data_IF_636782267815
#
_entry.id   IF_636782267815
#
_cell.length_a   1.000
_cell.length_b   1.000
_cell.length_c   1.000
_cell.angle_alpha   90.00
_cell.angle_beta   90.00
_cell.angle_gamma   90.00
#
_symmetry.space_group_name_H-M   'P 1'
#
loop_
_entity.id
_entity.type
_entity.pdbx_description
1 polymer ?
#
# COMPACT_ATOMS: atom_id res chain seq x y z
N UNK A 1 52.10 -30.35 9.79
CA UNK A 1 52.88 -29.25 11.29
C UNK A 1 51.85 -30.38 12.01
N UNK A 2 52.90 -30.18 13.37
CA UNK A 2 52.43 -30.99 14.57
C UNK A 2 52.35 -29.17 15.48
N UNK A 3 51.33 -29.39 16.17
CA UNK A 3 50.68 -28.40 16.90
C UNK A 3 51.07 -28.86 18.48
N UNK A 4 51.38 -28.08 19.20
CA UNK A 4 52.23 -27.79 20.03
C UNK A 4 51.41 -27.66 21.49
N UNK A 5 50.78 -28.59 22.08
CA UNK A 5 50.04 -28.23 23.16
C UNK A 5 51.29 -26.92 24.48
N UNK A 6 50.45 -25.89 24.94
CA UNK A 6 51.07 -25.36 26.09
C UNK A 6 50.06 -25.94 27.58
N UNK A 7 49.98 -26.27 28.71
CA UNK A 7 49.38 -26.70 29.61
C UNK A 7 49.74 -25.56 30.73
N UNK A 8 49.11 -24.87 30.93
CA UNK A 8 49.56 -23.71 32.27
C UNK A 8 48.81 -24.13 33.40
N UNK A 9 49.82 -24.52 34.09
CA UNK A 9 49.12 -25.06 35.60
C UNK A 9 49.14 -23.90 37.01
N UNK A 10 48.09 -23.84 37.34
CA UNK A 10 47.80 -23.00 38.27
C UNK A 10 47.68 -23.23 39.76
N UNK A 11 48.09 -23.77 40.44
CA UNK A 11 48.32 -23.83 41.88
C UNK A 11 47.51 -22.98 42.55
N UNK A 12 46.48 -23.82 43.41
CA UNK A 12 45.51 -22.71 43.97
C UNK A 12 44.62 -23.37 44.49
N UNK A 13 44.27 -23.36 45.71
CA UNK A 13 43.45 -24.68 46.07
C UNK A 13 41.65 -24.87 45.68
N UNK A 14 41.60 -26.12 45.80
CA UNK A 14 40.39 -27.03 44.73
C UNK A 14 39.76 -26.79 43.73
N UNK A 15 40.60 -27.99 42.61
CA UNK A 15 40.59 -29.00 41.75
C UNK A 15 39.65 -29.02 40.74
N UNK A 16 39.62 -27.81 39.60
CA UNK A 16 38.63 -28.44 38.34
C UNK A 16 39.68 -27.98 37.13
N UNK A 17 40.72 -29.27 36.65
CA UNK A 17 41.74 -29.10 35.54
C UNK A 17 40.42 -29.16 34.44
N UNK A 18 40.49 -27.55 34.00
CA UNK A 18 40.00 -27.19 32.46
C UNK A 18 40.35 -26.82 31.58
N UNK A 19 40.64 -27.88 30.38
CA UNK A 19 41.78 -27.53 29.42
C UNK A 19 40.93 -26.77 28.22
N UNK A 20 41.45 -25.44 28.38
CA UNK A 20 41.13 -24.73 27.40
C UNK A 20 41.46 -24.39 25.80
N UNK A 21 40.87 -25.15 25.01
CA UNK A 21 41.18 -24.98 23.31
C UNK A 21 40.72 -23.61 22.71
N UNK A 22 41.85 -23.20 22.35
CA UNK A 22 41.94 -21.96 21.72
C UNK A 22 40.79 -21.95 20.54
N UNK A 23 39.92 -21.20 20.34
CA UNK A 23 38.94 -20.84 20.00
C UNK A 23 39.28 -20.75 18.34
N UNK A 24 38.45 -21.53 16.61
CA UNK A 24 38.89 -21.04 15.53
C UNK A 24 39.07 -19.72 15.50
N UNK A 25 39.84 -18.96 14.99
CA UNK A 25 40.01 -18.02 13.91
C UNK A 25 39.22 -18.02 12.99
N UNK A 26 38.07 -17.57 13.05
CA UNK A 26 36.81 -17.38 12.35
C UNK A 26 37.81 -16.32 10.53
N UNK A 27 38.04 -16.87 9.47
CA UNK A 27 38.37 -15.96 8.90
C UNK A 27 37.54 -14.90 8.00
N UNK A 28 37.74 -13.37 8.54
CA UNK A 28 36.86 -12.42 8.36
C UNK A 28 35.99 -12.28 7.42
N UNK A 29 34.89 -12.62 7.75
CA UNK A 29 33.25 -11.96 6.59
C UNK A 29 33.78 -10.92 6.29
N UNK A 30 33.85 -10.68 4.66
CA UNK A 30 34.03 -10.01 3.73
C UNK A 30 32.61 -9.69 4.00
N UNK A 31 32.32 -8.43 4.31
CA UNK A 31 31.20 -7.70 4.77
C UNK A 31 30.61 -7.69 3.16
N UNK A 32 29.71 -8.69 2.43
CA UNK A 32 28.69 -8.39 1.31
C UNK A 32 28.23 -7.37 1.56
N UNK A 33 28.61 -6.15 0.62
CA UNK A 33 27.42 -5.18 0.57
C UNK A 33 26.30 -6.13 -0.25
N UNK A 34 25.40 -5.87 0.68
CA UNK A 34 24.38 -6.41 -0.09
C UNK A 34 23.10 -6.12 -0.83
N UNK A 35 23.61 -5.99 -2.06
CA UNK A 35 23.21 -5.53 -3.31
C UNK A 35 21.67 -5.80 -3.03
N UNK A 36 21.18 -4.39 -2.61
CA UNK A 36 19.87 -3.88 -1.87
C UNK A 36 18.77 -4.47 -2.79
N UNK A 37 18.67 -5.69 -2.75
CA UNK A 37 17.39 -6.38 -3.17
C UNK A 37 16.08 -5.08 -2.78
N UNK A 38 15.65 -5.20 -3.79
CA UNK A 38 14.56 -4.61 -4.51
C UNK A 38 13.06 -5.27 -3.13
N UNK A 39 12.35 -4.82 -2.27
CA UNK A 39 11.48 -5.60 -1.69
C UNK A 39 10.67 -6.53 -2.39
N UNK A 40 10.52 -7.58 -1.88
CA UNK A 40 9.02 -7.84 -3.00
C UNK A 40 7.85 -7.68 -2.72
N UNK A 41 7.24 -7.31 -3.99
CA UNK A 41 6.10 -6.60 -3.65
C UNK A 41 5.16 -7.42 -3.12
N UNK A 42 4.07 -7.05 -2.62
CA UNK A 42 2.98 -7.46 -1.29
C UNK A 42 1.33 -7.43 -2.08
N UNK A 43 0.67 -7.81 -1.82
CA UNK A 43 -1.24 -7.34 -1.50
C UNK A 43 -1.34 -6.90 -0.38
N UNK A 44 -1.65 -5.44 -0.90
CA UNK A 44 -1.71 -4.68 0.41
C UNK A 44 -2.97 -4.42 1.10
N UNK A 45 -3.79 -4.63 0.15
CA UNK A 45 -5.48 -4.94 0.36
C UNK A 45 -6.28 -5.53 -0.92
N UNK A 46 -7.34 -5.90 -0.73
CA UNK A 46 -8.43 -6.08 -1.79
C UNK A 46 -9.43 -5.86 -1.35
N UNK A 47 -10.44 -4.81 -1.59
CA UNK A 47 -11.16 -4.67 -1.20
C UNK A 47 -12.46 -4.47 -2.21
N UNK A 48 -13.40 -5.28 -1.58
CA UNK A 48 -14.93 -5.61 -2.27
C UNK A 48 -15.44 -4.55 -2.06
N UNK A 49 -15.38 -3.51 -3.04
CA UNK A 49 -15.94 -1.98 -2.62
C UNK A 49 -17.47 -1.57 -3.68
N UNK A 50 -17.54 -2.63 -4.50
CA UNK A 50 -19.35 -2.71 -5.10
C UNK A 50 -19.50 -4.12 -5.77
N UNK A 51 -20.66 -4.33 -5.56
CA UNK A 51 -21.65 -5.52 -6.09
C UNK A 51 -22.55 -5.17 -6.91
N UNK A 52 -22.24 -5.46 -7.80
CA UNK A 52 -23.24 -5.29 -8.93
C UNK A 52 -23.96 -3.92 -9.57
N UNK A 53 -23.08 -2.65 -9.10
CA UNK A 53 -22.63 -1.33 -8.30
C UNK A 53 -21.94 -0.40 -9.54
N UNK A 54 -21.18 -0.91 -10.16
CA UNK A 54 -20.63 0.08 -10.64
C UNK A 54 -21.61 0.72 -11.77
N UNK A 55 -20.82 2.76 -11.59
CA UNK A 55 -21.93 3.46 -12.02
C UNK A 55 -21.79 2.99 -13.93
N UNK A 56 -23.06 3.35 -14.50
CA UNK A 56 -22.86 3.07 -16.04
C UNK A 56 -21.63 4.09 -16.95
N UNK A 57 -20.62 4.93 -16.15
CA UNK A 57 -19.55 5.89 -16.98
C UNK A 57 -18.47 4.50 -16.79
N UNK A 58 -18.53 3.62 -16.05
CA UNK A 58 -17.45 2.34 -16.10
C UNK A 58 -17.21 2.12 -17.46
N UNK A 59 -18.61 2.08 -17.97
CA UNK A 59 -18.27 1.30 -19.57
C UNK A 59 -17.17 2.24 -20.49
N UNK A 60 -16.60 3.60 -20.03
CA UNK A 60 -15.32 4.55 -20.60
C UNK A 60 -14.45 3.54 -20.37
N UNK A 61 -14.15 2.91 -18.91
CA UNK A 61 -12.81 2.30 -18.49
C UNK A 61 -13.27 0.67 -19.40
N UNK A 62 -13.90 0.21 -19.39
CA UNK A 62 -14.74 -1.20 -19.54
C UNK A 62 -15.48 -1.75 -20.04
N UNK A 63 -15.65 -1.45 -21.43
CA UNK A 63 -16.72 -2.35 -22.45
C UNK A 63 -17.95 -2.81 -21.27
N UNK A 64 -19.04 -2.96 -21.00
CA UNK A 64 -20.15 -3.74 -20.40
C UNK A 64 -19.58 -3.81 -18.96
N UNK A 65 -19.02 -2.86 -18.48
CA UNK A 65 -18.73 -2.99 -16.80
C UNK A 65 -19.75 -1.93 -16.34
N UNK A 66 -20.62 -1.14 -16.57
CA UNK A 66 -21.31 -0.77 -15.84
C UNK A 66 -22.59 -1.67 -15.06
N UNK A 67 -22.85 -1.67 -13.70
CA UNK A 67 -23.70 -2.59 -13.83
C UNK A 67 -22.83 -3.94 -12.70
N UNK A 68 -21.73 -4.06 -13.00
CA UNK A 68 -21.24 -5.28 -12.38
C UNK A 68 -19.87 -4.50 -10.98
N UNK A 69 -19.50 -5.68 -10.41
CA UNK A 69 -18.42 -5.31 -8.98
C UNK A 69 -17.17 -4.59 -9.80
N UNK A 70 -16.67 -3.88 -8.57
CA UNK A 70 -15.57 -3.40 -8.41
C UNK A 70 -14.84 -3.55 -7.09
N UNK A 71 -13.80 -3.98 -7.65
CA UNK A 71 -12.61 -4.87 -6.86
C UNK A 71 -11.22 -4.11 -6.97
N UNK A 72 -11.03 -2.85 -6.08
CA UNK A 72 -9.87 -1.78 -6.15
C UNK A 72 -8.75 -3.10 -5.53
N UNK A 73 -7.79 -3.45 -5.99
CA UNK A 73 -6.62 -4.15 -5.53
C UNK A 73 -5.32 -3.25 -5.16
N UNK A 74 -4.72 -3.40 -3.96
CA UNK A 74 -3.74 -2.23 -3.74
C UNK A 74 -2.36 -2.65 -3.45
N UNK A 75 -1.43 -2.67 -4.48
CA UNK A 75 -0.14 -3.43 -3.93
C UNK A 75 1.03 -2.44 -3.64
N UNK A 76 2.11 -2.90 -2.70
CA UNK A 76 2.89 -2.05 -2.19
C UNK A 76 3.96 -1.32 -3.07
N UNK A 77 4.09 -1.62 -4.46
CA UNK A 77 4.80 -1.17 -5.51
C UNK A 77 3.68 -0.80 -6.75
N UNK A 78 4.36 0.37 -7.21
CA UNK A 78 3.68 0.85 -8.79
C UNK A 78 3.95 -0.68 -9.44
N UNK A 79 2.45 -0.49 -10.16
CA UNK A 79 2.28 -1.31 -11.37
C UNK A 79 2.76 -0.78 -12.71
N UNK A 80 3.61 -1.32 -13.71
CA UNK A 80 4.56 -0.60 -14.47
C UNK A 80 3.40 -0.54 -15.91
N UNK A 81 2.00 -1.59 -16.01
CA UNK A 81 1.24 -1.18 -17.29
C UNK A 81 0.03 -0.68 -16.94
N UNK A 82 -0.73 -0.03 -17.97
CA UNK A 82 -2.21 0.93 -17.55
C UNK A 82 -3.20 0.03 -17.80
N UNK A 83 -3.20 -0.93 -17.96
CA UNK A 83 -4.42 -2.08 -18.51
C UNK A 83 -3.63 -3.53 -18.12
N UNK A 84 -3.40 -3.66 -17.11
CA UNK A 84 -3.08 -5.56 -16.78
C UNK A 84 -4.05 -5.96 -17.09
N UNK A 85 -3.89 -7.63 -18.23
CA UNK A 85 -4.72 -8.34 -18.81
C UNK A 85 -5.28 -8.81 -17.32
N UNK A 86 -6.73 -9.37 -17.82
CA UNK A 86 -7.58 -9.64 -16.88
C UNK A 86 -7.03 -10.83 -16.45
N UNK A 87 -6.76 -11.77 -17.48
CA UNK A 87 -6.68 -13.00 -17.19
C UNK A 87 -5.70 -13.09 -16.02
N UNK A 88 -4.72 -12.83 -15.55
CA UNK A 88 -3.76 -12.14 -14.60
C UNK A 88 -4.54 -12.54 -13.28
N UNK A 89 -5.40 -12.25 -13.32
CA UNK A 89 -6.29 -12.58 -11.73
C UNK A 89 -7.00 -13.58 -12.00
N UNK A 90 -7.31 -13.99 -10.32
CA UNK A 90 -8.31 -14.83 -10.37
C UNK A 90 -9.25 -15.23 -8.74
N UNK A 91 -10.60 -14.73 -9.08
CA UNK A 91 -10.68 -14.29 -7.87
C UNK A 91 -11.68 -15.80 -7.32
N UNK A 92 -11.49 -16.19 -6.36
CA UNK A 92 -12.54 -17.28 -5.69
C UNK A 92 -13.38 -16.93 -4.45
N UNK A 93 -14.95 -17.07 -4.92
CA UNK A 93 -15.86 -17.19 -4.25
C UNK A 93 -16.09 -18.12 -2.68
N UNK A 94 -17.12 -17.72 -2.02
CA UNK A 94 -16.66 -18.94 -0.79
C UNK A 94 -17.44 -19.85 -1.43
N UNK A 95 -18.16 -20.14 -2.04
CA UNK A 95 -18.36 -21.12 -2.16
C UNK A 95 -17.42 -22.08 -3.36
N UNK A 96 -16.29 -21.84 -3.54
CA UNK A 96 -15.63 -22.29 -4.28
C UNK A 96 -15.01 -21.85 -5.56
N UNK A 97 -16.26 -20.93 -6.13
CA UNK A 97 -16.52 -20.50 -8.03
C UNK A 97 -15.33 -19.41 -8.08
N UNK A 98 -14.67 -19.84 -9.22
CA UNK A 98 -13.03 -19.20 -9.38
C UNK A 98 -13.95 -18.09 -10.61
N UNK A 99 -13.84 -16.98 -10.88
CA UNK A 99 -13.78 -15.85 -11.30
C UNK A 99 -13.01 -15.22 -12.35
N UNK A 100 -12.96 -14.65 -13.04
CA UNK A 100 -11.70 -13.80 -13.96
C UNK A 100 -12.54 -12.14 -13.87
N UNK A 101 -11.79 -11.25 -13.91
CA UNK A 101 -12.39 -10.01 -14.30
C UNK A 101 -12.45 -10.15 -15.48
N UNK A 102 -13.61 -9.35 -16.23
CA UNK A 102 -13.61 -8.71 -17.26
C UNK A 102 -12.66 -7.40 -17.86
N UNK A 103 -12.50 -6.55 -17.00
CA UNK A 103 -11.18 -5.96 -16.95
C UNK A 103 -10.17 -5.63 -16.00
N UNK A 104 -9.28 -5.30 -15.97
CA UNK A 104 -7.82 -5.22 -14.90
C UNK A 104 -7.65 -3.11 -15.84
N UNK A 105 -7.82 -2.50 -14.53
CA UNK A 105 -6.71 -1.01 -15.45
C UNK A 105 -6.53 -0.51 -13.66
N UNK A 106 -5.69 0.80 -14.31
CA UNK A 106 -5.02 1.37 -13.08
C UNK A 106 -5.52 2.95 -13.45
N UNK A 107 -6.96 2.75 -14.11
CA UNK A 107 -7.90 4.32 -14.58
C UNK A 107 -8.33 4.48 -13.54
N UNK A 108 -9.06 5.50 -12.70
CA UNK A 108 -8.12 7.06 -13.33
C UNK A 108 -6.85 7.04 -12.73
N UNK A 109 -6.17 6.39 -11.63
CA UNK A 109 -5.03 6.69 -11.28
C UNK A 109 -3.56 6.46 -11.46
N UNK A 110 -3.47 7.37 -13.29
CA UNK A 110 -2.23 7.14 -13.57
C UNK A 110 -0.82 7.69 -13.63
N UNK A 111 -1.22 8.60 -12.29
CA UNK A 111 0.40 9.23 -12.00
C UNK A 111 1.32 8.68 -12.29
N UNK A 112 2.12 8.71 -12.31
CA UNK A 112 3.68 8.49 -11.87
C UNK A 112 3.70 7.97 -10.44
N UNK A 113 3.70 8.89 -8.91
CA UNK A 113 3.54 8.61 -8.04
C UNK A 113 2.41 7.78 -7.26
N UNK A 114 1.03 7.59 -8.03
CA UNK A 114 0.48 6.44 -8.06
C UNK A 114 0.33 5.33 -8.61
N UNK A 115 -0.35 4.32 -9.46
CA UNK A 115 -0.13 3.85 -9.55
C UNK A 115 -0.30 2.07 -8.90
N UNK A 116 -0.45 2.27 -7.57
CA UNK A 116 -0.43 1.42 -6.51
C UNK A 116 -1.96 0.65 -6.41
N UNK A 117 -3.18 0.91 -7.35
CA UNK A 117 -3.93 0.21 -7.22
C UNK A 117 -4.44 -0.04 -8.63
N UNK A 118 -4.89 -1.46 -8.74
CA UNK A 118 -5.67 -1.94 -9.77
C UNK A 118 -7.16 -1.51 -9.80
N UNK A 119 -7.76 -1.49 -10.50
CA UNK A 119 -9.23 -1.45 -10.43
C UNK A 119 -9.58 -2.78 -11.06
N UNK A 120 -10.00 -4.13 -10.50
CA UNK A 120 -11.35 -5.51 -11.63
C UNK A 120 -12.20 -4.89 -11.39
N UNK A 121 -13.20 -5.43 -12.69
CA UNK A 121 -13.97 -5.34 -13.07
C UNK A 121 -14.69 -6.15 -13.15
N UNK A 122 -15.74 -6.91 -12.60
CA UNK A 122 -16.56 -8.06 -12.84
C UNK A 122 -17.66 -8.77 -12.13
N UNK A 123 -17.60 -10.35 -12.58
CA UNK A 123 -18.74 -10.78 -11.61
C UNK A 123 -17.85 -10.94 -10.50
N UNK A 124 -17.54 -11.06 -9.21
CA UNK A 124 -17.25 -11.48 -8.17
C UNK A 124 -17.72 -12.12 -7.12
N UNK A 125 -18.98 -12.39 -7.26
CA UNK A 125 -20.26 -12.92 -6.51
C UNK A 125 -20.66 -11.77 -6.02
N UNK A 126 -21.52 -12.42 -4.59
CA UNK A 126 -22.70 -11.58 -4.19
C UNK A 126 -22.99 -11.47 -2.69
N UNK A 127 -22.54 -10.37 -2.06
CA UNK A 127 -22.81 -10.05 -0.74
C UNK A 127 -24.15 -10.04 0.03
N UNK A 128 -24.43 -11.07 1.23
CA UNK A 128 -23.67 -12.03 1.51
C UNK A 128 -23.81 -13.33 1.22
N UNK A 129 -24.27 -13.55 0.13
CA UNK A 129 -24.81 -14.87 -0.35
C UNK A 129 -23.36 -15.77 -1.26
N UNK A 130 -22.28 -14.77 -1.71
CA UNK A 130 -21.22 -16.25 -2.17
C UNK A 130 -20.09 -14.70 -2.84
N UNK A 131 -19.56 -14.10 -1.38
CA UNK A 131 -18.46 -13.01 -1.49
C UNK A 131 -17.69 -13.44 -2.12
N UNK A 132 -16.51 -12.59 -2.69
CA UNK A 132 -15.15 -13.21 -2.88
C UNK A 132 -14.58 -13.29 -1.88
N UNK A 133 -13.75 -14.22 -1.35
CA UNK A 133 -13.09 -14.69 0.17
C UNK A 133 -11.34 -14.73 -0.54
N UNK A 134 -11.31 -14.87 -1.85
CA UNK A 134 -9.63 -15.04 -2.12
C UNK A 134 -9.09 -14.48 -3.58
N UNK A 135 -8.11 -13.69 -3.75
CA UNK A 135 -7.42 -13.02 -4.82
C UNK A 135 -6.15 -13.99 -5.25
N UNK A 136 -6.16 -14.32 -6.46
CA UNK A 136 -4.45 -14.84 -6.94
C UNK A 136 -3.82 -13.99 -7.67
N UNK A 137 -3.13 -13.57 -8.29
CA UNK A 137 -2.48 -12.88 -9.66
C UNK A 137 -1.62 -14.48 -9.98
N UNK A 138 -2.01 -14.53 -11.01
CA UNK A 138 -2.03 -16.07 -11.82
C UNK A 138 -0.73 -15.94 -12.95
N UNK A 139 -0.95 -14.73 -13.28
CA UNK A 139 -0.04 -13.73 -15.22
C UNK A 139 0.46 -12.54 -14.41
N UNK A 140 0.97 -12.48 -15.59
CA UNK A 140 1.96 -11.17 -15.50
C UNK A 140 1.40 -9.93 -15.11
N UNK A 141 2.05 -9.18 -13.73
CA UNK A 141 1.76 -8.29 -13.95
C UNK A 141 2.70 -7.52 -13.74
N UNK A 142 3.28 -6.58 -14.34
CA UNK A 142 4.90 -5.88 -14.48
C UNK A 142 4.97 -4.80 -13.40
N UNK A 143 5.68 -4.67 -13.07
CA UNK A 143 6.24 -3.37 -11.40
C UNK A 143 6.68 -2.62 -12.27
N UNK A 144 6.76 -1.45 -11.90
CA UNK A 144 7.86 0.20 -12.78
C UNK A 144 8.71 0.15 -12.84
N UNK A 145 9.35 -0.66 -11.55
CA UNK A 145 10.69 -0.79 -10.82
C UNK A 145 11.32 -1.92 -11.78
N UNK A 146 10.44 -2.39 -12.27
CA UNK A 146 11.07 -3.69 -12.52
C UNK A 146 10.56 -5.34 -11.81
N UNK A 147 10.27 -6.54 -12.12
CA UNK A 147 10.26 -7.53 -11.49
C UNK A 147 8.40 -7.49 -11.75
N UNK A 148 7.67 -8.66 -10.98
CA UNK A 148 6.75 -9.06 -11.77
C UNK A 148 5.63 -9.40 -10.08
N UNK A 149 4.38 -9.06 -9.72
CA UNK A 149 3.54 -9.46 -9.26
C UNK A 149 2.81 -10.56 -9.41
N UNK A 150 2.87 -11.79 -10.31
CA UNK A 150 2.63 -13.34 -10.15
C UNK A 150 3.26 -13.87 -9.63
N UNK A 151 1.80 -14.46 -8.97
CA UNK A 151 2.42 -15.28 -7.65
C UNK A 151 1.77 -14.96 -6.44
N UNK A 152 1.55 -13.56 -6.15
CA UNK A 152 0.74 -13.21 -5.20
C UNK A 152 -0.62 -13.28 -5.09
N UNK A 153 -1.06 -13.67 -3.64
CA UNK A 153 -2.26 -13.75 -3.10
C UNK A 153 -2.76 -13.24 -2.03
N UNK A 154 -3.54 -13.22 -1.92
CA UNK A 154 -4.95 -12.63 -0.36
C UNK A 154 -5.79 -13.44 -0.47
N UNK A 155 -5.87 -13.89 0.90
CA UNK A 155 -7.43 -14.46 1.58
C UNK A 155 -7.88 -13.33 2.64
N UNK A 156 -6.96 -12.11 2.79
CA UNK A 156 -8.03 -11.17 3.42
C UNK A 156 -8.60 -10.06 2.60
N UNK A 157 -9.71 -9.69 2.25
CA UNK A 157 -10.40 -9.03 1.76
C UNK A 157 -11.32 -8.23 2.69
N UNK A 158 -11.58 -6.73 2.30
CA UNK A 158 -11.70 -5.88 2.86
C UNK A 158 -13.55 -6.39 2.50
N UNK A 159 -14.52 -6.36 3.34
CA UNK A 159 -15.91 -6.66 2.86
C UNK A 159 -16.47 -5.37 2.40
N UNK A 160 -17.38 -5.68 1.61
CA UNK A 160 -18.63 -4.84 1.20
C UNK A 160 -18.92 -3.83 1.88
N UNK A 161 -19.40 -4.03 3.41
CA UNK A 161 -19.74 -3.23 4.55
C UNK A 161 -18.66 -2.42 4.96
N UNK A 162 -17.77 -2.79 4.91
CA UNK A 162 -16.94 -1.77 5.16
C UNK A 162 -16.24 -0.64 4.30
N UNK A 163 -15.88 0.30 5.14
CA UNK A 163 -15.51 1.84 4.48
C UNK A 163 -14.00 1.75 4.00
N UNK A 164 -13.98 3.08 3.11
CA UNK A 164 -12.61 2.45 2.55
C UNK A 164 -11.41 3.13 3.98
N UNK A 165 -9.91 2.72 3.29
CA UNK A 165 -9.42 3.23 4.45
C UNK A 165 -7.89 3.13 4.03
N UNK A 166 -6.90 3.84 4.67
CA UNK A 166 -5.62 4.69 3.60
C UNK A 166 -4.60 2.84 3.84
N UNK A 167 -4.36 3.13 2.86
CA UNK A 167 -3.00 1.82 2.69
C UNK A 167 -1.80 1.62 2.40
N UNK A 168 -1.54 3.55 2.07
CA UNK A 168 -0.18 3.41 1.86
C UNK A 168 -0.14 5.13 1.98
N UNK A 169 0.81 5.72 2.63
CA UNK A 169 1.38 7.18 3.58
C UNK A 169 2.47 6.93 2.84
N UNK A 170 2.94 7.81 1.47
CA UNK A 170 4.14 8.70 0.92
C UNK A 170 4.33 9.97 1.57
N UNK A 171 5.75 10.28 1.55
CA UNK A 171 6.25 11.76 2.04
C UNK A 171 7.52 12.12 0.64
N UNK A 172 6.45 13.19 0.01
CA UNK A 172 7.38 13.78 -0.73
C UNK A 172 8.05 14.87 -0.66
N UNK A 173 9.21 15.56 -1.24
CA UNK A 173 9.37 16.90 -1.16
C UNK A 173 8.30 17.50 -2.39
N UNK A 174 8.09 19.01 -2.31
CA UNK A 174 6.99 19.96 -3.31
C UNK A 174 7.54 19.41 -4.84
N UNK A 175 8.62 19.84 -5.06
CA UNK A 175 9.67 19.64 -6.24
C UNK A 175 9.10 17.70 -6.76
N UNK A 176 8.98 16.83 -6.47
CA UNK A 176 8.92 15.08 -6.39
C UNK A 176 7.49 15.27 -7.27
N UNK A 177 6.72 16.44 -6.37
CA UNK A 177 4.93 15.74 -7.26
C UNK A 177 4.67 17.49 -7.44
N UNK A 178 5.32 17.66 -8.99
CA UNK A 178 5.06 18.88 -9.57
C UNK A 178 3.95 19.45 -10.18
N UNK A 179 2.81 18.08 -10.38
CA UNK A 179 2.09 18.25 -10.80
C UNK A 179 0.45 18.81 -9.33
N UNK A 180 1.36 18.59 -7.99
CA UNK A 180 0.45 18.84 -6.71
C UNK A 180 -0.16 20.03 -7.34
N UNK A 181 -1.57 20.48 -6.25
CA UNK A 181 -2.32 21.55 -6.32
C UNK A 181 -2.16 22.26 -4.83
N UNK A 182 -1.08 21.78 -4.27
CA UNK A 182 -0.74 21.98 -2.74
C UNK A 182 -0.34 23.53 -2.94
N UNK A 183 -0.69 24.39 -1.75
CA UNK A 183 -0.47 25.50 -1.99
C UNK A 183 1.48 26.52 -1.72
N UNK A 184 1.84 27.13 -2.85
CA UNK A 184 3.33 27.52 -2.78
C UNK A 184 3.60 27.42 -0.98
N UNK A 185 2.97 27.68 -0.39
CA UNK A 185 4.01 27.49 1.09
C UNK A 185 4.00 26.13 1.58
N UNK A 186 3.81 25.44 0.89
CA UNK A 186 3.83 23.94 1.33
C UNK A 186 5.50 23.21 0.67
N UNK A 187 6.15 22.58 2.52
CA UNK A 187 7.21 21.98 2.25
C UNK A 187 7.17 20.61 2.22
N UNK A 188 6.79 19.44 2.17
CA UNK A 188 6.26 18.56 2.73
C UNK A 188 5.17 18.02 2.28
N UNK A 189 4.83 17.26 1.52
CA UNK A 189 3.33 16.36 0.70
C UNK A 189 3.27 15.20 1.19
N UNK A 190 2.62 14.72 1.52
CA UNK A 190 2.13 13.26 2.55
C UNK A 190 0.96 12.63 1.49
N UNK A 191 1.05 12.01 0.52
CA UNK A 191 0.23 11.44 -0.42
C UNK A 191 0.24 10.15 -0.04
N UNK A 192 -1.43 9.89 0.70
CA UNK A 192 -2.04 8.83 1.10
C UNK A 192 -2.92 8.12 -0.38
N UNK A 193 -3.24 6.55 -0.34
CA UNK A 193 -3.54 5.99 -1.27
C UNK A 193 -4.57 5.07 -0.39
N UNK A 194 -5.99 5.22 -0.77
CA UNK A 194 -6.80 4.62 0.02
C UNK A 194 -7.10 3.23 -0.51
N UNK A 195 -8.11 2.31 0.03
CA UNK A 195 -8.14 1.17 -0.70
C UNK A 195 -9.50 1.06 -1.56
N UNK A 196 -9.85 1.74 -1.89
CA UNK A 196 -10.85 2.45 -3.37
C UNK A 196 -11.06 3.96 -3.31
N UNK A 197 -11.94 4.05 -4.41
CA UNK A 197 -12.02 5.52 -4.42
C UNK A 197 -12.77 6.38 -3.25
N UNK A 198 -12.63 7.19 -3.25
CA UNK A 198 -12.98 8.09 -1.77
C UNK A 198 -13.99 9.15 -2.57
N UNK A 199 -14.96 9.78 -1.77
CA UNK A 199 -15.40 10.88 -1.72
C UNK A 199 -15.94 11.56 -0.29
N UNK A 200 -16.33 12.75 0.13
CA UNK A 200 -16.62 13.04 0.94
C UNK A 200 -18.19 12.00 1.79
N UNK A 201 -18.46 12.02 2.51
CA UNK A 201 -19.62 11.28 3.05
C UNK A 201 -21.11 11.52 2.40
N UNK A 202 -21.09 13.27 2.13
CA UNK A 202 -22.34 13.83 1.66
C UNK A 202 -22.42 13.54 -0.14
N UNK A 203 -21.07 12.87 -0.48
CA UNK A 203 -21.05 13.31 -1.98
C UNK A 203 -19.96 14.30 -2.12
N UNK A 204 -19.50 14.33 -3.27
CA UNK A 204 -18.60 15.21 -3.51
C UNK A 204 -16.98 15.07 -2.84
N UNK A 205 -16.04 16.07 -3.44
CA UNK A 205 -14.87 16.13 -2.39
C UNK A 205 -14.48 16.30 -1.37
N UNK A 206 -13.72 15.76 -0.80
CA UNK A 206 -13.18 16.03 0.75
C UNK A 206 -12.42 17.37 0.84
N UNK A 207 -13.42 18.30 1.71
CA UNK A 207 -12.93 19.36 2.21
C UNK A 207 -12.33 19.54 3.26
N UNK A 208 -12.67 21.16 4.26
CA UNK A 208 -12.21 21.33 5.04
C UNK A 208 -12.60 20.01 6.41
N UNK A 209 -13.80 19.65 6.65
CA UNK A 209 -14.27 18.96 7.65
C UNK A 209 -13.12 17.75 7.40
N UNK A 210 -12.91 17.17 6.75
CA UNK A 210 -11.94 15.59 6.18
C UNK A 210 -10.64 16.43 6.59
N UNK A 211 -9.79 17.63 6.34
CA UNK A 211 -8.64 18.23 6.47
C UNK A 211 -8.62 18.13 8.26
N UNK A 212 -9.57 18.81 8.46
CA UNK A 212 -9.81 19.33 10.06
C UNK A 212 -9.66 17.49 10.98
N UNK A 213 -9.84 16.75 10.14
CA UNK A 213 -10.11 14.89 11.08
C UNK A 213 -8.99 14.33 10.48
N UNK A 214 -7.69 14.77 9.96
CA UNK A 214 -6.80 14.12 9.65
C UNK A 214 -5.39 14.82 10.25
N UNK A 215 -4.96 13.89 11.00
CA UNK A 215 -3.43 14.80 11.45
C UNK A 215 -1.87 14.06 11.30
N UNK A 216 -1.31 14.84 11.22
CA UNK A 216 -0.54 14.50 11.16
C UNK A 216 0.87 14.40 12.20
N UNK A 217 1.62 12.99 12.57
CA UNK A 217 2.84 13.71 13.69
C UNK A 217 3.80 13.64 13.08
N UNK A 218 4.74 14.75 13.34
CA UNK A 218 5.91 14.43 13.22
C UNK A 218 7.07 14.44 14.04
N UNK A 219 8.12 14.02 13.39
CA UNK A 219 9.50 13.47 14.04
C UNK A 219 9.66 14.23 15.36
N UNK A 220 9.64 13.86 16.81
CA UNK A 220 9.64 14.39 18.06
C UNK A 220 8.05 14.53 18.37
N UNK A 221 7.19 13.75 17.86
CA UNK A 221 5.77 13.57 18.49
C UNK A 221 4.88 14.74 18.00
N UNK A 222 5.06 15.61 17.81
CA UNK A 222 4.27 17.14 17.21
C UNK A 222 3.64 16.95 16.23
N UNK A 223 1.98 17.14 16.50
CA UNK A 223 1.34 16.51 15.82
C UNK A 223 0.70 18.06 15.09
N UNK A 224 0.54 17.97 13.84
CA UNK A 224 -0.18 19.38 13.15
C UNK A 224 -1.35 18.92 12.18
N UNK A 225 -1.93 19.65 11.79
CA UNK A 225 -2.99 19.73 10.35
C UNK A 225 -2.62 20.13 9.31
N UNK A 226 -2.89 18.81 8.08
CA UNK A 226 -2.73 19.66 6.85
C UNK A 226 -2.99 21.24 6.68
N UNK A 227 -2.38 21.94 6.06
CA UNK A 227 -2.75 23.31 5.71
C UNK A 227 -3.87 23.20 4.26
N UNK A 228 -3.70 22.31 3.38
CA UNK A 228 -4.53 21.95 2.57
C UNK A 228 -4.77 20.32 2.40
N UNK A 229 -5.84 20.20 1.54
CA UNK A 229 -5.70 19.09 0.80
C UNK A 229 -5.33 18.90 -0.99
N UNK A 230 -5.03 18.44 -1.57
CA UNK A 230 -4.88 18.19 -2.57
C UNK A 230 -4.97 16.80 -3.19
N UNK A 231 -4.51 16.57 -4.79
CA UNK A 231 -5.17 15.95 -5.67
C UNK A 231 -6.88 15.41 -5.39
N UNK A 232 -7.33 16.43 -5.77
CA UNK A 232 -8.80 16.06 -5.83
C UNK A 232 -9.66 16.12 -7.24
N UNK A 233 -10.73 15.86 -7.13
CA UNK A 233 -11.40 16.46 -8.41
C UNK A 233 -11.34 14.82 -10.04
N UNK A 234 -10.68 14.53 -9.44
CA UNK A 234 -10.32 13.17 -10.14
C UNK A 234 -10.98 11.76 -10.24
N UNK A 235 -11.65 11.80 -9.52
CA UNK A 235 -11.96 10.46 -8.96
C UNK A 235 -11.47 9.57 -8.98
N UNK A 236 -10.15 9.44 -8.54
CA UNK A 236 -9.14 7.90 -7.84
C UNK A 236 -9.31 8.19 -6.31
N UNK A 237 -8.23 7.20 -5.96
CA UNK A 237 -7.97 6.84 -4.43
C UNK A 237 -7.17 7.46 -4.08
N UNK A 238 -6.32 8.54 -4.24
CA UNK A 238 -5.47 9.55 -4.14
C UNK A 238 -5.89 10.77 -2.97
N UNK A 239 -5.15 11.20 -2.21
CA UNK A 239 -5.37 12.33 -1.59
C UNK A 239 -3.89 12.98 -0.85
N UNK A 240 -3.63 14.28 -0.96
CA UNK A 240 -2.22 14.56 -0.58
C UNK A 240 -3.02 15.88 0.86
N UNK A 241 -1.78 15.18 1.54
CA UNK A 241 -1.73 16.56 2.76
C UNK A 241 -0.63 17.27 2.44
N UNK A 242 -0.84 18.29 1.89
CA UNK A 242 -0.06 19.84 2.51
C UNK A 242 0.32 20.31 3.55
N UNK A 243 1.63 20.07 3.92
CA UNK A 243 2.28 20.34 4.89
C UNK A 243 3.37 21.78 5.04
N UNK A 244 3.39 23.01 5.65
CA UNK A 244 4.18 23.96 5.67
C UNK A 244 5.26 23.82 6.96
N UNK A 245 5.78 22.45 7.04
CA UNK A 245 6.76 22.18 7.75
C UNK A 245 7.39 21.27 7.06
N UNK A 246 9.35 21.49 7.41
CA UNK A 246 10.41 20.60 7.04
C UNK A 246 10.30 19.47 7.91
N UNK A 247 9.76 19.22 9.21
CA UNK A 247 10.00 18.33 9.84
C UNK A 247 9.11 16.54 9.53
N UNK A 248 10.23 15.80 9.17
CA UNK A 248 9.64 14.72 8.65
C UNK A 248 8.47 14.24 9.24
N UNK A 249 6.91 14.12 8.56
CA UNK A 249 6.14 13.22 9.08
C UNK A 249 6.29 12.30 9.16
N UNK A 250 6.22 11.60 9.96
CA UNK A 250 6.33 10.03 10.31
C UNK A 250 4.81 8.92 10.51
N UNK A 251 3.69 9.75 10.86
CA UNK A 251 2.32 9.40 10.68
C UNK A 251 1.62 9.89 10.40
N UNK A 252 0.00 9.30 9.96
CA UNK A 252 -0.69 10.00 9.86
C UNK A 252 -2.29 9.73 10.61
N UNK A 253 -2.82 10.15 11.06
CA UNK A 253 -4.26 9.50 11.60
C UNK A 253 -5.38 10.63 11.02
N UNK A 254 -6.39 9.40 10.59
CA UNK A 254 -7.97 9.92 10.11
C UNK A 254 -8.66 9.39 11.36
N UNK A 255 -9.66 10.91 11.23
CA UNK A 255 -10.58 10.49 12.27
C UNK A 255 -11.73 9.33 11.43
N UNK A 256 -12.26 8.90 11.81
CA UNK A 256 -13.83 7.92 11.45
C UNK A 256 -14.62 8.73 10.90
N UNK A 257 -15.45 8.55 9.45
CA UNK A 257 -16.19 9.11 8.76
C UNK A 257 -16.22 10.53 8.09
N UNK A 258 -14.90 10.61 7.71
CA UNK A 258 -14.62 11.78 6.77
C UNK A 258 -14.04 11.75 5.78
N UNK A 259 -14.67 10.17 5.23
CA UNK A 259 -14.91 9.70 3.34
C UNK A 259 -15.37 8.49 3.40
N UNK A 260 -16.23 8.47 2.51
CA UNK A 260 -17.07 7.30 1.79
C UNK A 260 -16.48 6.82 0.75
N UNK A 261 -17.07 5.38 0.35
CA UNK A 261 -17.28 4.90 -0.63
C UNK A 261 -17.84 4.92 -1.39
N UNK A 262 -18.28 4.74 -2.96
CA UNK A 262 -19.58 5.08 -3.55
C UNK A 262 -21.11 4.36 -3.27
N UNK A 263 -20.58 3.36 -2.16
CA UNK A 263 -21.87 3.42 -1.51
C UNK A 263 -22.45 3.87 -0.30
N UNK A 264 -21.61 4.68 0.17
CA UNK A 264 -21.65 5.71 1.18
C UNK A 264 -21.19 4.80 2.68
N UNK A 265 -20.41 3.82 2.64
CA UNK A 265 -19.77 3.66 3.80
C UNK A 265 -18.58 4.26 4.28
N UNK A 266 -18.36 4.68 5.61
CA UNK A 266 -17.75 5.44 5.48
C UNK A 266 -16.30 4.87 6.37
N UNK A 267 -15.16 5.66 6.26
CA UNK A 267 -13.85 5.04 6.44
C UNK A 267 -13.97 5.03 8.02
N UNK A 268 -13.33 3.64 8.73
CA UNK A 268 -12.74 3.54 10.03
C UNK A 268 -11.53 4.83 10.36
N UNK A 269 -11.64 5.07 11.71
CA UNK A 269 -10.67 5.26 12.11
C UNK A 269 -9.27 4.85 11.97
N UNK A 270 -8.11 5.75 11.04
CA UNK A 270 -7.26 4.85 10.78
C UNK A 270 -5.82 5.19 11.31
N UNK A 271 -4.66 4.79 11.78
CA UNK A 271 -3.50 5.46 11.80
C UNK A 271 -2.28 4.25 10.89
N UNK A 272 -1.77 4.96 10.35
CA UNK A 272 -0.31 5.15 9.40
C UNK A 272 0.41 5.27 9.82
N UNK A 273 1.89 4.68 9.51
CA UNK A 273 3.59 5.13 9.40
C UNK A 273 3.28 5.79 7.87
N UNK A 274 4.48 7.23 8.33
CA UNK A 274 4.71 7.45 6.72
C UNK A 274 5.89 7.26 6.54
N UNK A 275 6.27 7.28 5.38
CA UNK A 275 7.28 6.40 4.76
C UNK A 275 8.01 7.43 3.78
N UNK A 276 9.62 6.91 3.37
CA UNK A 276 9.88 7.70 1.68
C UNK A 276 8.98 6.52 1.04
N UNK A 277 8.89 7.18 -0.25
CA UNK A 277 8.84 6.30 -1.12
C UNK A 277 9.52 5.32 -1.85
N UNK A 278 9.85 4.40 -1.68
CA UNK A 278 10.92 2.81 -1.98
C UNK A 278 11.11 3.35 -3.67
N UNK A 279 10.22 3.49 -4.31
CA UNK A 279 10.67 3.55 -6.00
C UNK A 279 11.18 4.72 -6.57
N UNK A 280 10.66 6.27 -5.38
CA UNK A 280 10.70 7.61 -5.86
C UNK A 280 9.94 7.71 -7.38
N UNK A 281 9.81 8.69 -7.89
CA UNK A 281 9.18 9.60 -8.48
C UNK A 281 9.86 9.95 -9.22
N UNK A 282 10.26 9.25 -10.64
CA UNK A 282 10.90 9.51 -11.67
C UNK A 282 10.13 10.76 -13.35
#
# INVERSE_FOLDING_TARGET
MKRTWACVVVTGTLGLLGCLSPAPTQPGSGASVDGGSTPRAEILDVFFGLDNALPATANFLCLGGGGMDGMPVTFSRRIGMDTPEPSAFRVTTRSGAVRTPRCATLRPALGTSKRHTVLLIGDFGDDPGDPPVRLDVIGSVELLSGGDAMGLSSERLTPLSAGPSVRIAYRYAPTELADSSCPGTTRQIVQLAWAGGVTAPMGGELGDAARAGMRVTLVGGVQVSPIALADLGDNDNYTQLCLDTDTPAESVTVDPGLAADPRGDTNPATSIRVTTDPEGVR
#
